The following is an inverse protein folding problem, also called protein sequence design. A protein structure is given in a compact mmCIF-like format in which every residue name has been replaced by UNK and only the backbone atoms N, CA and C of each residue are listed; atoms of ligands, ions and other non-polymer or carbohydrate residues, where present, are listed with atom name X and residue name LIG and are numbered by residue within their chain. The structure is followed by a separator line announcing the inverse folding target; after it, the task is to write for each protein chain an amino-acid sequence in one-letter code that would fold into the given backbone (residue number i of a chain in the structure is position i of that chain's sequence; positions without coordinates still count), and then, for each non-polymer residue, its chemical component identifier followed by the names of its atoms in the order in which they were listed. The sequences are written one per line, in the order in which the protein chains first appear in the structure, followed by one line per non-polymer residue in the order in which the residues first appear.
data_IF_878551705502
#
_entry.id   IF_878551705502
#
_cell.length_a   1.000
_cell.length_b   1.000
_cell.length_c   1.000
_cell.angle_alpha   90.00
_cell.angle_beta   90.00
_cell.angle_gamma   90.00
#
_symmetry.space_group_name_H-M   'P 1'
#
loop_
_entity.id
_entity.type
_entity.pdbx_description
1 polymer ?
#
# COMPACT_ATOMS: atom_id res chain seq x y z
N UNK A 1 1.73 4.53 -16.51
CA UNK A 1 2.69 3.03 -16.65
C UNK A 1 3.42 3.14 -16.00
N UNK A 2 4.07 1.49 -15.39
CA UNK A 2 5.26 1.68 -14.37
C UNK A 2 6.70 0.89 -15.02
N UNK A 3 7.31 2.01 -15.01
CA UNK A 3 8.79 1.77 -15.86
C UNK A 3 9.54 0.66 -14.78
N UNK A 4 10.72 0.85 -15.15
CA UNK A 4 11.59 -0.23 -14.35
C UNK A 4 12.29 -0.40 -13.10
N UNK A 5 12.12 1.13 -12.81
CA UNK A 5 12.53 1.84 -11.17
C UNK A 5 11.40 0.98 -10.11
N UNK A 6 10.10 1.80 -10.65
CA UNK A 6 8.59 1.34 -10.12
C UNK A 6 8.48 0.35 -10.23
N UNK A 7 8.84 -0.18 -11.03
CA UNK A 7 8.46 -2.19 -10.64
C UNK A 7 9.36 -2.52 -9.64
N UNK A 8 11.01 -2.35 -9.95
CA UNK A 8 12.19 -3.07 -9.06
C UNK A 8 11.50 -2.28 -7.25
N UNK A 9 10.86 -1.27 -7.18
CA UNK A 9 10.44 -0.56 -6.14
C UNK A 9 9.50 -1.51 -5.57
N UNK A 10 8.62 -1.96 -6.57
CA UNK A 10 7.11 -2.63 -6.03
C UNK A 10 7.43 -4.01 -5.47
N UNK A 11 7.94 -4.61 -6.03
CA UNK A 11 8.74 -6.10 -5.93
C UNK A 11 9.33 -5.96 -4.42
N UNK A 12 10.37 -5.13 -4.19
CA UNK A 12 10.63 -4.69 -2.78
C UNK A 12 10.00 -4.43 -1.75
N UNK A 13 8.84 -3.69 -1.83
CA UNK A 13 7.75 -3.19 -0.67
C UNK A 13 6.89 -4.05 -0.57
N UNK A 14 6.35 -4.37 -1.64
CA UNK A 14 5.06 -5.10 -1.48
C UNK A 14 4.94 -6.38 -2.04
N UNK A 15 6.48 -7.66 -2.21
CA UNK A 15 6.47 -8.81 -2.58
C UNK A 15 6.05 -8.89 -3.69
N UNK A 16 5.61 -8.06 -4.89
CA UNK A 16 4.93 -8.56 -5.60
C UNK A 16 5.94 -9.24 -7.23
N UNK A 17 5.98 -10.01 -7.34
CA UNK A 17 6.56 -11.08 -8.09
C UNK A 17 5.86 -10.91 -9.45
N UNK A 18 4.35 -10.98 -9.64
CA UNK A 18 3.74 -11.79 -10.08
C UNK A 18 2.46 -11.56 -9.26
N UNK A 19 0.97 -11.86 -10.64
CA UNK A 19 -0.35 -11.27 -10.21
C UNK A 19 -0.58 -11.74 -8.70
N UNK A 20 -0.79 -10.28 -7.59
CA UNK A 20 -1.25 -11.04 -6.30
C UNK A 20 -2.13 -11.42 -6.24
N UNK A 21 -2.31 -13.11 -5.51
CA UNK A 21 -3.40 -13.57 -4.76
C UNK A 21 -4.03 -12.56 -3.81
N UNK A 22 -4.86 -11.90 -4.26
CA UNK A 22 -5.55 -10.92 -2.98
C UNK A 22 -6.16 -9.48 -3.87
N UNK A 23 -6.45 -8.44 -2.75
CA UNK A 23 -6.50 -7.34 -3.64
C UNK A 23 -5.47 -7.08 -3.63
N UNK A 24 -5.03 -5.13 -3.98
CA UNK A 24 -4.41 -4.27 -4.44
C UNK A 24 -4.77 -3.23 -4.64
N UNK A 25 -3.87 -2.45 -3.71
CA UNK A 25 -4.14 -0.33 -4.50
C UNK A 25 -2.90 -0.12 -4.24
N UNK A 26 -2.34 0.20 -5.85
CA UNK A 26 -0.93 0.91 -5.40
C UNK A 26 -1.07 2.17 -6.47
N UNK A 27 -0.34 3.19 -5.47
CA UNK A 27 -0.08 4.50 -5.56
C UNK A 27 1.23 4.80 -5.92
N UNK A 28 0.81 5.87 -6.77
CA UNK A 28 2.77 6.84 -7.51
C UNK A 28 2.37 7.61 -7.36
N UNK A 29 3.23 8.68 -6.70
CA UNK A 29 3.41 10.08 -6.80
C UNK A 29 2.14 11.09 -6.51
N UNK A 30 1.16 10.55 -4.97
CA UNK A 30 -0.09 11.03 -4.42
C UNK A 30 -1.13 10.77 -5.33
N UNK A 31 -1.08 9.43 -6.30
CA UNK A 31 -2.12 9.31 -7.02
C UNK A 31 -2.34 7.50 -6.56
N UNK A 32 -3.58 7.34 -7.38
CA UNK A 32 -3.43 5.79 -7.19
C UNK A 32 -3.48 5.59 -8.87
N UNK A 33 -2.47 4.83 -9.30
CA UNK A 33 -2.17 4.27 -10.62
C UNK A 33 -3.10 2.58 -10.88
N UNK A 34 -2.87 2.02 -10.30
CA UNK A 34 -4.20 0.90 -10.41
C UNK A 34 -4.66 0.00 -8.84
N UNK A 35 -5.71 -0.53 -9.45
CA UNK A 35 -6.62 -1.24 -7.99
C UNK A 35 -7.03 -2.42 -8.75
N UNK A 36 -7.03 -3.34 -7.27
CA UNK A 36 -7.91 -4.81 -7.92
C UNK A 36 -8.51 -5.16 -6.90
N UNK A 37 -10.01 -5.87 -6.61
CA UNK A 37 -10.43 -5.92 -5.65
C UNK A 37 -10.66 -7.15 -5.91
N UNK A 38 -11.12 -8.25 -4.87
CA UNK A 38 -11.83 -9.88 -4.67
C UNK A 38 -13.22 -9.74 -4.48
N UNK A 39 -13.68 -11.23 -4.42
CA UNK A 39 -15.04 -11.39 -4.27
C UNK A 39 -15.14 -11.25 -2.25
N UNK A 40 -14.13 -11.09 -1.94
CA UNK A 40 -14.35 -11.17 -0.16
C UNK A 40 -13.16 -9.77 0.01
N UNK A 41 -12.47 -8.77 -0.56
CA UNK A 41 -11.83 -7.78 -0.22
C UNK A 41 -12.57 -6.62 -1.47
N UNK A 42 -12.81 -5.63 -0.50
CA UNK A 42 -13.74 -4.56 -1.82
C UNK A 42 -12.63 -3.33 -0.89
N UNK A 43 -11.92 -2.19 -1.92
CA UNK A 43 -10.80 -1.08 -1.74
C UNK A 43 -11.95 -0.09 -2.41
N UNK A 44 -12.30 0.53 -1.43
CA UNK A 44 -13.43 2.27 -1.77
C UNK A 44 -12.03 3.46 -0.92
N UNK A 45 -12.35 4.25 -2.21
CA UNK A 45 -11.64 5.83 -2.12
C UNK A 45 -12.28 6.57 -0.80
N UNK A 46 -11.41 7.16 0.18
CA UNK A 46 -12.37 7.69 0.91
C UNK A 46 -12.61 9.34 0.33
N UNK A 47 -13.77 10.08 1.00
CA UNK A 47 -14.88 11.48 0.97
C UNK A 47 -13.96 12.04 1.40
N UNK A 48 -13.80 12.02 2.93
CA UNK A 48 -13.44 12.91 3.93
C UNK A 48 -12.17 13.38 4.11
N UNK A 49 -11.13 12.16 3.73
CA UNK A 49 -9.59 12.09 3.46
C UNK A 49 -8.70 11.75 2.56
N UNK A 50 -7.46 12.13 2.08
CA UNK A 50 -6.55 11.22 1.68
C UNK A 50 -6.87 9.64 1.49
N UNK A 51 -7.28 8.81 0.95
CA UNK A 51 -6.71 7.35 1.01
C UNK A 51 -7.99 6.69 0.86
N UNK A 52 -8.22 5.34 1.36
CA UNK A 52 -8.92 4.85 1.13
C UNK A 52 -9.57 3.51 2.24
N UNK A 53 -10.41 3.07 2.12
CA UNK A 53 -11.15 1.88 3.25
C UNK A 53 -11.11 0.67 2.62
N UNK A 54 -10.39 -0.14 2.79
CA UNK A 54 -10.02 -1.53 2.62
C UNK A 54 -11.13 -2.47 3.74
N UNK A 55 -12.23 -3.15 3.09
CA UNK A 55 -13.25 -4.07 3.31
C UNK A 55 -13.29 -5.51 3.26
N UNK A 56 -12.68 -6.32 4.39
CA UNK A 56 -12.15 -7.44 3.83
C UNK A 56 -14.01 -8.10 4.65
N UNK A 57 -14.54 -9.35 3.83
CA UNK A 57 -15.77 -9.78 4.42
C UNK A 57 -15.59 -11.09 5.82
N UNK A 58 -16.02 -11.14 6.86
CA UNK A 58 -16.72 -12.01 7.21
C UNK A 58 -15.94 -13.31 6.86
N UNK A 59 -15.29 -14.10 7.43
CA UNK A 59 -14.26 -15.38 6.80
C UNK A 59 -13.75 -15.56 5.95
N UNK A 60 -12.67 -14.36 5.29
CA UNK A 60 -12.19 -14.34 4.51
C UNK A 60 -10.61 -14.97 5.04
N UNK A 61 -10.62 -16.22 4.32
CA UNK A 61 -9.16 -17.14 4.57
C UNK A 61 -8.15 -16.86 3.76
N UNK A 62 -6.78 -17.28 3.64
CA UNK A 62 -5.84 -17.30 2.54
C UNK A 62 -5.87 -16.58 1.48
N UNK A 63 -6.57 -14.84 1.94
CA UNK A 63 -6.51 -13.63 0.66
C UNK A 63 -5.31 -12.85 1.68
N UNK A 64 -4.42 -12.01 0.40
CA UNK A 64 -4.09 -11.18 0.94
C UNK A 64 -4.28 -9.60 0.56
N UNK A 65 -3.71 -8.22 0.71
CA UNK A 65 -3.90 -6.78 0.43
C UNK A 65 -3.07 -6.62 0.30
N UNK A 66 -3.03 -5.45 -0.98
CA UNK A 66 -1.10 -4.60 -1.18
C UNK A 66 -1.81 -3.33 -1.33
N UNK A 67 -1.34 -2.69 -0.46
CA UNK A 67 -1.19 -1.18 -0.51
C UNK A 67 0.53 -0.58 -0.58
N UNK A 68 1.04 -0.80 -1.74
CA UNK A 68 1.70 0.08 -1.97
C UNK A 68 2.28 1.55 -2.12
N UNK A 69 3.08 1.94 -1.92
CA UNK A 69 3.06 3.40 -2.79
C UNK A 69 4.67 3.52 -3.16
N UNK A 70 4.58 4.05 -4.61
CA UNK A 70 6.44 4.64 -4.73
C UNK A 70 5.70 6.14 -5.49
N UNK A 71 7.14 6.73 -4.50
CA UNK A 71 7.65 7.83 -4.77
C UNK A 71 8.55 7.98 -5.63
N UNK A 72 8.69 8.54 -6.92
CA UNK A 72 9.63 8.54 -8.00
C UNK A 72 9.96 9.94 -8.30
N UNK A 73 9.17 11.22 -7.81
CA UNK A 73 8.95 12.68 -8.23
C UNK A 73 9.53 13.38 -6.57
N UNK A 74 10.40 14.41 -7.08
CA UNK A 74 11.45 14.98 -5.99
C UNK A 74 10.44 15.82 -5.84
N UNK A 75 10.59 16.26 -4.20
CA UNK A 75 10.08 17.39 -3.31
C UNK A 75 8.45 17.59 -3.64
N UNK A 76 8.30 16.02 -3.18
CA UNK A 76 6.94 15.72 -3.10
C UNK A 76 6.46 15.47 -1.30
N UNK A 77 5.49 15.58 -1.16
CA UNK A 77 4.49 15.25 0.44
C UNK A 77 3.50 14.59 0.09
N UNK A 78 3.55 13.08 0.94
CA UNK A 78 1.92 12.29 0.62
C UNK A 78 1.60 11.89 1.45
N UNK A 79 0.49 12.47 1.99
CA UNK A 79 -0.27 11.88 3.26
C UNK A 79 -1.43 11.09 3.05
N UNK A 80 -1.29 9.71 3.16
CA UNK A 80 -2.55 8.76 3.08
C UNK A 80 -3.07 8.15 4.37
N UNK A 81 -4.24 7.90 4.24
CA UNK A 81 -5.30 7.55 5.35
C UNK A 81 -5.95 5.56 4.45
N UNK A 82 -5.22 4.88 5.42
CA UNK A 82 -5.81 3.44 4.87
C UNK A 82 -6.34 2.83 6.23
N UNK A 83 -8.07 2.91 6.05
CA UNK A 83 -8.47 1.99 6.91
C UNK A 83 -9.11 0.78 6.68
N UNK A 84 -8.54 -0.24 7.38
CA UNK A 84 -8.24 -1.80 7.32
C UNK A 84 -9.95 -2.47 7.94
N UNK A 85 -10.72 -2.67 7.35
CA UNK A 85 -11.93 -3.39 8.35
C UNK A 85 -12.34 -4.28 7.66
N UNK A 86 -11.52 -5.87 9.35
CA UNK A 86 -11.34 -7.04 8.68
C UNK A 86 -12.60 -7.55 9.48
N UNK A 87 -13.51 -8.54 8.93
CA UNK A 87 -14.63 -9.09 9.23
C UNK A 87 -13.93 -10.08 10.17
N UNK A 88 -15.31 -10.89 11.00
CA UNK A 88 -15.36 -11.75 11.72
C UNK A 88 -14.62 -13.09 11.44
N UNK A 89 -14.26 -13.77 12.19
CA UNK A 89 -13.37 -15.40 11.69
C UNK A 89 -12.51 -15.39 10.54
N UNK A 90 -11.70 -14.08 9.70
CA UNK A 90 -10.64 -14.48 8.84
C UNK A 90 -9.22 -14.24 9.42
N UNK A 91 -8.79 -14.72 8.32
CA UNK A 91 -7.11 -15.17 8.43
C UNK A 91 -6.70 -15.06 7.16
N UNK A 92 -5.94 -13.14 7.34
CA UNK A 92 -5.33 -12.61 6.01
C UNK A 92 -4.19 -11.97 6.50
N UNK A 93 -3.47 -11.36 5.37
CA UNK A 93 -2.26 -10.71 5.34
C UNK A 93 -2.37 -9.32 4.81
N UNK A 94 -2.14 -8.27 5.27
CA UNK A 94 -1.89 -6.70 5.06
C UNK A 94 -0.41 -6.97 4.61
N UNK A 95 -0.02 -6.10 3.42
CA UNK A 95 1.35 -5.95 2.91
C UNK A 95 1.11 -4.55 2.56
N UNK A 96 2.12 -3.28 3.26
CA UNK A 96 2.30 -2.21 3.50
C UNK A 96 3.35 -1.92 2.92
N UNK A 97 3.83 -1.27 1.60
CA UNK A 97 4.79 -0.54 1.54
C UNK A 97 5.62 0.57 1.10
N UNK A 98 6.38 1.45 1.24
CA UNK A 98 6.56 2.58 0.80
C UNK A 98 7.91 2.90 0.04
N UNK A 99 8.07 2.88 -1.13
CA UNK A 99 9.08 2.93 -1.80
C UNK A 99 9.38 4.25 -2.25
N UNK A 100 10.70 4.94 -2.05
CA UNK A 100 11.10 6.56 -2.28
C UNK A 100 12.37 5.99 -3.03
N UNK A 101 12.38 6.91 -4.55
CA UNK A 101 13.26 7.03 -5.21
C UNK A 101 13.46 8.56 -5.64
N UNK A 102 14.57 9.65 -4.80
CA UNK A 102 14.77 10.55 -4.70
C UNK A 102 16.30 10.93 -5.32
N UNK A 103 16.08 10.97 -6.66
CA UNK A 103 17.16 11.70 -7.72
C UNK A 103 17.74 13.11 -7.61
N UNK A 104 17.04 13.81 -6.70
CA UNK A 104 17.35 15.39 -6.94
C UNK A 104 17.33 16.19 -5.57
N UNK A 105 17.33 17.82 -5.25
CA UNK A 105 18.02 17.93 -4.10
C UNK A 105 16.97 18.50 -3.06
N UNK A 106 15.47 18.39 -3.34
CA UNK A 106 14.52 18.45 -2.48
C UNK A 106 13.77 17.22 -1.48
N UNK A 107 13.47 17.53 -0.23
CA UNK A 107 13.10 16.90 0.59
C UNK A 107 11.14 16.04 0.03
N UNK A 108 11.54 14.74 -0.32
CA UNK A 108 9.90 13.43 -0.39
C UNK A 108 9.55 12.91 0.64
N UNK A 109 8.99 12.93 1.36
CA UNK A 109 7.97 11.83 1.72
C UNK A 109 6.71 11.44 1.85
N UNK A 110 6.88 10.36 2.57
CA UNK A 110 5.24 9.51 2.24
C UNK A 110 5.20 9.50 3.44
N UNK A 111 3.63 10.16 4.59
CA UNK A 111 2.99 9.80 5.19
C UNK A 111 2.01 8.69 5.41
N UNK A 112 1.91 7.04 5.47
CA UNK A 112 1.43 6.52 5.39
C UNK A 112 0.34 5.91 7.09
N UNK A 113 -1.02 6.68 7.21
CA UNK A 113 -1.84 6.41 8.46
C UNK A 113 -2.64 5.20 8.23
N UNK A 114 -2.55 4.04 8.87
CA UNK A 114 -3.46 3.02 9.37
C UNK A 114 -4.32 3.04 10.52
N UNK A 115 -5.11 2.71 10.30
CA UNK A 115 -6.33 2.51 11.01
C UNK A 115 -7.08 1.24 10.97
N UNK A 116 -6.96 0.27 11.96
CA UNK A 116 -7.46 -1.40 12.06
C UNK A 116 -8.54 -1.70 12.77
N UNK A 117 -9.14 -2.23 12.01
CA UNK A 117 -10.84 -2.53 12.48
C UNK A 117 -11.02 -3.95 12.42
N UNK A 118 -10.40 -4.92 13.70
CA UNK A 118 -10.40 -6.38 13.18
C UNK A 118 -11.47 -6.78 14.27
N UNK A 119 -11.86 -7.65 13.10
CA UNK A 119 -13.34 -8.61 14.01
C UNK A 119 -13.16 -9.74 15.17
N UNK A 120 -14.07 -10.21 15.20
CA UNK A 120 -13.73 -11.44 16.19
C UNK A 120 -13.65 -12.78 15.38
N UNK A 121 -12.34 -13.25 16.67
CA UNK A 121 -12.05 -14.56 16.30
C UNK A 121 -11.16 -13.96 14.67
N UNK A 122 -10.23 -13.13 14.66
CA UNK A 122 -9.93 -12.58 13.08
C UNK A 122 -8.57 -12.82 13.65
N UNK A 123 -7.46 -13.33 12.49
CA UNK A 123 -5.87 -12.94 12.67
C UNK A 123 -5.55 -12.48 11.23
N UNK A 124 -4.75 -11.20 12.02
CA UNK A 124 -4.52 -10.63 10.97
C UNK A 124 -2.63 -10.53 10.96
N UNK A 125 -1.97 -10.83 10.19
CA UNK A 125 -0.47 -10.56 9.35
C UNK A 125 -0.32 -8.81 9.15
N UNK A 126 0.12 -8.46 9.64
CA UNK A 126 0.46 -6.77 8.71
C UNK A 126 1.84 -6.94 8.82
N UNK A 127 2.52 -6.67 7.42
CA UNK A 127 4.03 -6.44 6.99
C UNK A 127 3.90 -4.86 6.26
N UNK A 128 4.89 -4.47 6.62
CA UNK A 128 5.26 -3.25 5.99
C UNK A 128 7.19 -3.23 6.19
N UNK A 129 7.13 -2.74 4.61
CA UNK A 129 8.57 -2.71 4.36
C UNK A 129 8.92 -1.41 3.86
N UNK A 130 9.79 -0.51 4.19
CA UNK A 130 10.06 0.85 3.53
C UNK A 130 11.74 0.46 2.71
N UNK A 131 11.56 1.62 1.53
CA UNK A 131 12.79 1.12 1.01
C UNK A 131 13.03 2.67 0.30
N UNK A 132 14.37 3.19 0.52
CA UNK A 132 14.84 4.53 0.16
C UNK A 132 15.75 4.32 -0.95
N UNK A 133 16.05 5.14 -1.84
CA UNK A 133 17.07 4.99 -2.48
C UNK A 133 17.77 6.75 -3.22
N UNK A 134 18.79 7.14 -3.35
CA UNK A 134 18.85 7.94 -4.28
C UNK A 134 20.14 8.36 -4.21
N UNK A 135 20.79 9.37 -4.85
CA UNK A 135 21.94 9.92 -5.57
C UNK A 135 23.13 9.82 -4.40
N UNK A 136 22.64 10.09 -3.21
CA UNK A 136 23.66 10.26 -2.22
C UNK A 136 24.29 12.16 -2.60
N UNK A 137 23.72 12.67 -3.48
CA UNK A 137 24.25 14.34 -3.87
C UNK A 137 23.53 15.17 -2.37
N UNK A 138 22.83 14.65 -1.44
CA UNK A 138 22.38 15.66 -0.39
C UNK A 138 23.60 16.31 0.40
N UNK A 139 23.25 17.55 0.17
CA UNK A 139 24.51 18.73 1.42
C UNK A 139 23.68 19.11 2.53
#
# INVERSE_FOLDING_TARGET
MLNAIDKKILETVADIHDVPQGAYNIRKNGKGESRKTTKNIDIVTKTDKPGIDVIIKSNTKNESVHVPVILSATGLTDVVYNSFFVGENCDVVIVAGCGIHNSGCAKTQHDGIHDFHVGKNSHVKYIEKHYGEGEGTGG
#
